data_IF_932807338872
#
_entry.id   IF_932807338872
#
_cell.length_a   1.000
_cell.length_b   1.000
_cell.length_c   1.000
_cell.angle_alpha   90.00
_cell.angle_beta   90.00
_cell.angle_gamma   90.00
#
_symmetry.space_group_name_H-M   'P 1'
#
loop_
_entity.id
_entity.type
_entity.pdbx_description
1 polymer ?
#
# COMPACT_ATOMS: atom_id res chain seq x y z
N UNK A 1 9.25 -1.82 15.85
CA UNK A 1 8.21 -2.44 17.21
C UNK A 1 8.27 -4.10 17.61
N UNK A 2 7.90 -4.39 18.83
CA UNK A 2 7.87 -5.53 19.19
C UNK A 2 6.92 -6.49 18.65
N UNK A 3 6.63 -7.92 18.67
CA UNK A 3 5.61 -8.05 17.82
C UNK A 3 4.58 -8.06 18.43
N UNK A 4 4.29 -8.03 19.65
CA UNK A 4 2.91 -7.82 20.28
C UNK A 4 1.99 -6.82 19.46
N UNK A 5 3.27 -5.97 20.12
CA UNK A 5 2.78 -4.40 19.79
C UNK A 5 2.19 -4.29 18.07
N UNK A 6 3.40 -4.56 17.42
CA UNK A 6 2.46 -4.79 15.93
C UNK A 6 0.97 -5.37 15.90
N UNK A 7 1.09 -6.48 16.46
CA UNK A 7 -0.11 -7.38 16.18
C UNK A 7 -1.37 -6.77 17.01
N UNK A 8 -1.00 -5.96 17.99
CA UNK A 8 -1.88 -5.14 18.76
C UNK A 8 -2.62 -3.89 17.92
N UNK A 9 -1.76 -3.13 17.11
CA UNK A 9 -1.62 -1.98 16.75
C UNK A 9 -2.57 -2.53 15.19
N UNK A 10 -2.49 -3.67 14.48
CA UNK A 10 -3.06 -3.68 13.34
C UNK A 10 -4.56 -4.44 13.44
N UNK A 11 -4.72 -5.36 14.81
CA UNK A 11 -6.06 -5.68 15.01
C UNK A 11 -6.81 -4.96 15.71
N UNK A 12 -6.58 -3.79 16.19
CA UNK A 12 -7.55 -2.74 16.96
C UNK A 12 -8.12 -1.63 16.05
N UNK A 13 -6.52 -1.48 15.40
CA UNK A 13 -7.11 -0.37 14.38
C UNK A 13 -8.19 -0.84 13.23
N UNK A 14 -7.88 -2.21 12.69
CA UNK A 14 -9.23 -3.10 11.91
C UNK A 14 -10.30 -3.43 12.69
N UNK A 15 -10.41 -4.07 13.81
CA UNK A 15 -11.56 -3.95 14.96
C UNK A 15 -12.65 -2.60 15.22
N UNK A 16 -11.63 -1.46 15.11
CA UNK A 16 -11.97 0.00 15.21
C UNK A 16 -12.93 0.60 13.87
N UNK A 17 -12.54 -0.05 13.19
CA UNK A 17 -12.76 0.84 11.34
C UNK A 17 -14.27 -0.60 11.40
N UNK A 18 -13.98 -1.59 11.12
CA UNK A 18 -15.22 -3.00 11.23
C UNK A 18 -16.38 -2.69 11.90
N UNK A 19 -15.77 -2.11 13.08
CA UNK A 19 -17.56 -1.96 14.08
C UNK A 19 -17.96 -0.56 13.20
N UNK A 20 -17.37 0.11 13.03
CA UNK A 20 -17.66 1.38 12.44
C UNK A 20 -18.37 1.54 11.48
N UNK A 21 -18.01 1.05 10.46
CA UNK A 21 -18.41 0.66 9.12
C UNK A 21 -19.71 -0.34 9.17
N UNK A 22 -19.55 -1.18 9.80
CA UNK A 22 -20.60 -2.53 9.99
C UNK A 22 -19.94 -3.65 8.50
N UNK A 23 -18.93 -3.32 7.73
CA UNK A 23 -18.07 -4.09 6.97
C UNK A 23 -16.74 -4.49 6.72
N UNK A 24 -16.28 -5.67 6.77
CA UNK A 24 -14.77 -5.68 6.50
C UNK A 24 -14.17 -5.11 5.93
N UNK A 25 -12.79 -4.78 6.72
CA UNK A 25 -11.70 -4.07 6.17
C UNK A 25 -10.86 -5.01 5.16
N UNK A 26 -10.59 -5.21 4.37
CA UNK A 26 -9.73 -5.88 3.10
C UNK A 26 -8.00 -5.87 3.18
N UNK A 27 -8.13 -4.37 2.92
CA UNK A 27 -6.94 -3.63 2.69
C UNK A 27 -5.96 -3.17 3.56
N UNK A 28 -4.92 -3.06 4.12
CA UNK A 28 -4.12 -2.55 4.78
C UNK A 28 -3.30 -1.37 3.57
N UNK A 29 -2.41 -0.11 4.09
CA UNK A 29 -1.72 0.78 3.40
C UNK A 29 -0.37 1.14 4.33
N UNK A 30 0.58 0.37 3.64
CA UNK A 30 1.80 0.77 5.26
C UNK A 30 2.18 1.52 5.45
N UNK A 31 2.58 1.91 6.49
CA UNK A 31 3.40 3.42 6.62
C UNK A 31 4.79 3.28 6.30
N UNK A 32 5.81 4.21 5.82
CA UNK A 32 6.75 4.57 5.36
C UNK A 32 7.65 2.96 5.30
N UNK A 33 7.02 2.43 4.56
CA UNK A 33 7.91 1.24 4.27
C UNK A 33 8.04 0.18 5.15
N UNK A 34 7.60 -1.17 4.73
CA UNK A 34 7.03 -2.12 5.66
C UNK A 34 8.16 -3.69 5.35
N UNK A 35 8.11 -4.24 6.29
CA UNK A 35 9.17 -5.64 6.33
C UNK A 35 8.04 -6.87 6.15
N UNK A 36 8.48 -7.56 5.89
CA UNK A 36 8.10 -9.42 5.70
C UNK A 36 7.30 -9.80 6.66
N UNK A 37 7.53 -9.08 8.09
CA UNK A 37 6.92 -9.68 9.47
C UNK A 37 5.87 -9.09 9.37
N UNK A 38 5.60 -7.88 8.84
CA UNK A 38 4.29 -6.23 9.28
C UNK A 38 3.48 -7.22 7.95
N UNK A 39 3.84 -8.13 6.94
CA UNK A 39 2.61 -8.87 6.01
C UNK A 39 2.43 -9.92 6.72
N UNK A 40 3.35 -10.66 7.36
CA UNK A 40 2.77 -11.77 7.93
C UNK A 40 1.97 -11.60 8.87
N UNK A 41 1.95 -10.59 9.52
CA UNK A 41 0.73 -10.24 10.85
C UNK A 41 -0.31 -9.67 10.05
N UNK A 42 -0.34 -9.46 8.93
CA UNK A 42 -1.27 -8.95 8.06
C UNK A 42 -1.98 -9.97 8.16
N UNK A 43 -1.59 -11.14 6.89
CA UNK A 43 -2.01 -12.19 6.80
C UNK A 43 -2.73 -12.82 7.81
N UNK A 44 -2.18 -13.18 8.92
CA UNK A 44 -2.96 -13.88 9.74
C UNK A 44 -4.04 -12.82 10.50
N UNK A 45 -3.84 -11.97 10.58
CA UNK A 45 -5.28 -11.02 11.10
C UNK A 45 -6.40 -10.72 9.79
N UNK A 46 -6.26 -11.58 8.85
CA UNK A 46 -7.26 -12.04 7.73
C UNK A 46 -7.59 -10.54 6.75
N UNK A 47 -6.57 -9.91 6.99
CA UNK A 47 -6.78 -9.08 5.36
C UNK A 47 -6.40 -9.72 4.37
N UNK A 48 -6.89 -9.20 3.21
CA UNK A 48 -6.86 -9.92 1.88
C UNK A 48 -5.85 -9.38 0.50
N UNK A 49 -5.33 -8.03 1.09
CA UNK A 49 -4.45 -7.07 0.40
C UNK A 49 -3.95 -6.06 1.13
N UNK A 50 -2.39 -5.35 0.50
CA UNK A 50 -1.28 -4.36 1.49
C UNK A 50 -1.08 -3.63 0.20
N UNK A 51 -1.20 -2.52 0.52
CA UNK A 51 -0.59 -0.89 -0.49
C UNK A 51 1.18 -0.93 -0.24
N UNK A 52 1.81 -0.98 -0.85
CA UNK A 52 3.35 -0.77 -0.95
C UNK A 52 3.72 0.39 -1.40
N UNK A 53 4.55 1.46 -1.42
CA UNK A 53 5.13 2.26 -1.98
C UNK A 53 6.32 2.44 -2.69
N UNK A 54 5.66 1.77 -4.30
CA UNK A 54 7.40 1.34 -4.68
C UNK A 54 7.16 2.25 -6.66
N UNK A 55 5.70 3.01 -6.43
CA UNK A 55 6.08 3.81 -7.69
C UNK A 55 5.90 3.08 -9.13
N UNK A 56 5.43 1.65 -9.37
CA UNK A 56 5.24 0.65 -10.21
C UNK A 56 3.94 0.30 -10.50
N UNK A 57 4.06 0.30 -11.68
CA UNK A 57 2.32 -0.35 -12.23
C UNK A 57 2.60 -1.86 -11.57
N UNK A 58 1.31 -2.26 -11.50
CA UNK A 58 1.23 -3.38 -11.08
C UNK A 58 1.00 -4.78 -11.73
N UNK A 59 1.50 -6.17 -11.85
CA UNK A 59 1.34 -6.78 -12.52
C UNK A 59 0.25 -7.95 -12.29
N UNK A 60 0.22 -8.84 -13.22
CA UNK A 60 -0.82 -10.21 -12.66
C UNK A 60 0.24 -10.94 -12.27
N UNK A 61 -0.31 -11.70 -10.96
CA UNK A 61 -0.02 -12.32 -10.48
C UNK A 61 1.29 -12.13 -9.40
N UNK A 62 1.39 -10.61 -9.16
CA UNK A 62 2.13 -9.91 -8.17
C UNK A 62 1.86 -10.55 -6.43
N UNK A 63 2.38 -10.49 -5.37
CA UNK A 63 1.94 -10.31 -4.27
C UNK A 63 0.95 -9.49 -3.93
N UNK A 64 -0.29 -9.68 -3.46
CA UNK A 64 -1.46 -9.00 -3.08
C UNK A 64 -0.93 -8.08 -1.93
N UNK A 65 -0.46 -8.24 -1.08
CA UNK A 65 0.24 -7.91 -0.24
C UNK A 65 1.49 -7.02 -0.05
N UNK A 66 1.53 -6.95 -1.50
CA UNK A 66 2.77 -6.00 -1.91
C UNK A 66 2.15 -5.10 -3.31
N UNK A 67 0.75 -4.96 -3.39
CA UNK A 67 0.25 -3.46 -4.60
C UNK A 67 1.06 -2.40 -4.48
N UNK A 68 1.70 -2.10 -5.59
CA UNK A 68 2.14 -0.60 -5.78
C UNK A 68 1.50 0.26 -6.02
N UNK A 69 1.76 1.34 -5.20
CA UNK A 69 1.17 3.00 -5.33
C UNK A 69 1.80 3.89 -6.25
N UNK A 70 0.92 4.35 -7.00
CA UNK A 70 2.07 6.02 -7.68
C UNK A 70 1.55 6.59 -6.73
N UNK A 71 2.80 7.75 -6.63
CA UNK A 71 2.39 8.77 -5.74
C UNK A 71 1.86 10.21 -6.79
N UNK A 72 1.08 10.52 -6.13
CA UNK A 72 0.20 11.67 -6.87
C UNK A 72 0.83 12.87 -6.06
N UNK A 73 1.58 13.95 -7.06
CA UNK A 73 2.18 14.95 -5.84
C UNK A 73 1.36 16.13 -6.32
N UNK A 74 1.84 17.51 -5.28
CA UNK A 74 0.74 18.66 -5.66
C UNK A 74 1.02 19.25 -7.20
N UNK A 75 2.09 18.89 -8.05
CA UNK A 75 2.56 19.36 -9.01
C UNK A 75 1.72 18.38 -9.92
N UNK A 76 1.65 16.88 -9.73
CA UNK A 76 0.86 16.42 -10.86
C UNK A 76 -0.46 16.84 -10.99
N UNK A 77 -0.28 17.72 -12.86
CA UNK A 77 -1.09 18.08 -13.18
C UNK A 77 -2.63 16.91 -14.05
N UNK A 78 -3.89 16.96 -14.75
CA UNK A 78 -4.42 16.87 -14.88
C UNK A 78 -3.91 15.72 -16.41
N UNK A 79 -3.23 16.46 -16.78
CA UNK A 79 -2.56 15.31 -18.04
C UNK A 79 -1.41 14.32 -17.46
N UNK A 80 -0.62 14.90 -16.77
CA UNK A 80 0.13 13.78 -16.17
C UNK A 80 -0.77 13.07 -15.26
N UNK A 81 -1.19 13.01 -14.60
CA UNK A 81 -2.31 12.20 -13.87
C UNK A 81 -3.15 11.07 -14.61
N UNK A 82 -3.92 11.61 -15.74
CA UNK A 82 -4.25 10.53 -16.96
C UNK A 82 -3.17 9.59 -17.50
N UNK A 83 -2.11 10.26 -17.87
CA UNK A 83 -0.70 9.37 -18.32
C UNK A 83 -0.87 7.81 -16.78
N UNK A 84 -0.75 8.52 -15.33
CA UNK A 84 -0.69 7.48 -14.51
C UNK A 84 -1.70 6.45 -14.53
N UNK A 85 -3.17 7.16 -14.72
CA UNK A 85 -4.31 6.16 -14.42
C UNK A 85 -4.19 5.07 -15.92
N UNK A 86 -3.89 5.82 -16.99
CA UNK A 86 -3.59 4.92 -18.03
C UNK A 86 -2.29 3.93 -18.21
N UNK A 87 -1.19 3.84 -17.19
CA UNK A 87 -0.47 3.07 -16.84
C UNK A 87 0.86 3.09 -17.68
N UNK A 88 0.59 4.70 -18.67
CA UNK A 88 1.73 4.80 -19.00
C UNK A 88 2.99 5.20 -18.50
N UNK A 89 4.54 4.62 -18.34
CA UNK A 89 5.66 5.67 -17.95
C UNK A 89 6.00 7.34 -18.18
N UNK A 90 5.89 7.84 -16.87
CA UNK A 90 6.28 9.15 -17.02
C UNK A 90 7.40 9.55 -15.79
N UNK A 91 8.46 10.38 -16.24
CA UNK A 91 9.62 10.51 -15.87
C UNK A 91 9.48 11.05 -14.43
N UNK A 92 8.27 11.52 -13.75
CA UNK A 92 7.68 11.62 -12.32
C UNK A 92 7.81 10.40 -12.17
N UNK A 93 6.95 9.11 -12.29
CA UNK A 93 7.04 7.77 -11.84
C UNK A 93 8.71 7.00 -11.65
N UNK A 94 9.25 7.53 -12.91
CA UNK A 94 10.53 7.12 -12.79
C UNK A 94 11.80 7.38 -11.59
N UNK A 95 11.41 9.06 -11.40
CA UNK A 95 12.26 9.13 -10.41
C UNK A 95 11.59 9.27 -8.78
N UNK A 96 10.31 9.24 -9.00
CA UNK A 96 9.61 8.54 -7.67
C UNK A 96 9.89 6.83 -7.12
N UNK A 97 10.03 6.41 -8.36
CA UNK A 97 10.38 4.84 -8.30
C UNK A 97 11.99 4.72 -7.75
N UNK A 98 13.16 5.78 -8.15
CA UNK A 98 14.13 5.88 -7.41
C UNK A 98 14.35 6.45 -6.39
N UNK A 99 13.74 7.35 -5.48
CA UNK A 99 13.60 7.40 -4.41
C UNK A 99 12.98 6.66 -3.31
N UNK A 100 11.83 5.28 -4.37
CA UNK A 100 11.26 4.23 -3.30
C UNK A 100 11.60 2.78 -3.67
N UNK A 101 12.63 2.79 -3.85
CA UNK A 101 13.44 1.31 -4.48
C UNK A 101 14.82 1.14 -3.38
N UNK A 102 13.95 1.17 -2.34
CA UNK A 102 14.67 0.27 -1.26
C UNK A 102 13.92 -0.66 -0.27
#
# INVERSE_FOLDING_TARGET
MPAALLRDELLSSKARLEDRLGIAVPGLAYPYGYSARVRGVARELGYHHGYAVRNTMPRPGGDLFRLPRLTVHHSTGSAEFRRLVEGQLTLTMARDRALTAG
#
